data_IF_645457661613
#
_entry.id   IF_645457661613
#
_cell.length_a   1.000
_cell.length_b   1.000
_cell.length_c   1.000
_cell.angle_alpha   90.00
_cell.angle_beta   90.00
_cell.angle_gamma   90.00
#
_symmetry.space_group_name_H-M   'P 1'
#
loop_
_entity.id
_entity.type
_entity.pdbx_description
1 polymer ?
#
# COMPACT_ATOMS: atom_id res chain seq x y z
N UNK A 1 -31.24 4.77 -28.09
CA UNK A 1 -30.55 5.64 -29.13
C UNK A 1 -28.93 4.63 -29.19
N UNK A 2 -28.87 4.44 -29.99
CA UNK A 2 -27.22 3.97 -30.51
C UNK A 2 -26.31 4.97 -30.90
N UNK A 3 -25.58 4.97 -29.63
CA UNK A 3 -24.29 5.61 -29.29
C UNK A 3 -23.21 5.21 -30.74
N UNK A 4 -22.78 6.23 -31.04
CA UNK A 4 -21.56 6.03 -32.50
C UNK A 4 -20.53 6.42 -31.55
N UNK A 5 -18.95 5.70 -32.26
CA UNK A 5 -17.69 6.49 -32.12
C UNK A 5 -18.04 7.50 -32.33
N UNK A 6 -17.01 8.57 -31.47
CA UNK A 6 -17.24 9.79 -31.65
C UNK A 6 -15.91 10.52 -33.22
N UNK A 7 -15.13 8.89 -33.62
CA UNK A 7 -13.70 9.39 -33.76
C UNK A 7 -14.06 8.69 -35.58
N UNK A 8 -14.78 7.36 -35.77
CA UNK A 8 -14.62 6.20 -36.90
C UNK A 8 -16.46 6.05 -36.96
N UNK A 9 -17.05 6.99 -36.39
CA UNK A 9 -18.43 6.55 -36.42
C UNK A 9 -19.03 5.04 -36.44
N UNK A 10 -18.51 4.32 -36.02
CA UNK A 10 -19.19 2.56 -35.54
C UNK A 10 -20.15 2.77 -34.99
N UNK A 11 -20.83 2.08 -34.68
CA UNK A 11 -22.09 1.81 -33.72
C UNK A 11 -20.94 1.50 -32.28
N UNK A 12 -21.78 1.75 -31.24
CA UNK A 12 -21.02 1.31 -30.07
C UNK A 12 -21.89 0.52 -29.25
N UNK A 13 -21.48 -0.45 -28.82
CA UNK A 13 -22.25 -1.92 -27.19
C UNK A 13 -23.08 -1.01 -26.94
N UNK A 14 -24.11 -1.69 -26.27
CA UNK A 14 -24.79 -1.01 -25.15
C UNK A 14 -24.07 -0.54 -23.89
N UNK A 15 -23.24 -1.71 -23.73
CA UNK A 15 -22.44 -1.67 -22.71
C UNK A 15 -20.99 -1.28 -22.91
N UNK A 16 -20.60 -0.37 -23.97
CA UNK A 16 -18.95 0.36 -24.12
C UNK A 16 -19.72 1.76 -24.15
N UNK A 17 -21.04 1.74 -25.00
CA UNK A 17 -21.56 3.36 -25.42
C UNK A 17 -22.23 4.20 -23.54
N UNK A 18 -21.77 3.64 -22.55
CA UNK A 18 -22.32 4.15 -20.99
C UNK A 18 -20.88 4.76 -20.53
N UNK A 19 -19.81 3.95 -20.98
CA UNK A 19 -18.52 3.90 -20.49
C UNK A 19 -17.14 4.73 -20.99
N UNK A 20 -17.51 4.73 -22.52
CA UNK A 20 -16.61 5.55 -23.77
C UNK A 20 -17.43 6.05 -24.51
N UNK A 21 -17.09 7.25 -24.98
CA UNK A 21 -17.39 7.68 -26.49
C UNK A 21 -16.60 7.26 -27.67
N UNK A 22 -15.45 6.26 -27.86
CA UNK A 22 -14.70 6.05 -28.99
C UNK A 22 -15.35 4.26 -28.82
N UNK A 23 -15.10 3.33 -29.88
CA UNK A 23 -15.04 2.37 -29.92
C UNK A 23 -13.74 1.31 -29.08
N UNK A 24 -13.97 -0.06 -29.23
CA UNK A 24 -12.64 -0.05 -28.50
C UNK A 24 -11.09 -0.31 -29.62
N UNK A 25 -11.49 0.44 -30.66
CA UNK A 25 -9.99 0.10 -31.69
C UNK A 25 -9.05 1.04 -31.06
N UNK A 26 -7.97 0.02 -30.73
CA UNK A 26 -6.68 1.29 -30.09
C UNK A 26 -6.39 2.65 -31.04
N UNK A 27 -6.97 2.36 -32.17
CA UNK A 27 -6.71 3.69 -33.12
C UNK A 27 -7.30 4.56 -32.53
N UNK A 28 -8.81 4.83 -32.60
CA UNK A 28 -9.55 5.58 -31.89
C UNK A 28 -9.84 6.17 -30.82
N UNK A 29 -9.31 4.92 -29.90
CA UNK A 29 -8.75 5.61 -28.42
C UNK A 29 -7.20 6.46 -27.93
N UNK A 30 -6.48 6.17 -29.41
CA UNK A 30 -4.92 7.03 -29.06
C UNK A 30 -5.65 8.27 -30.06
N UNK A 31 -6.33 8.67 -31.16
CA UNK A 31 -6.51 9.60 -31.52
C UNK A 31 -7.42 10.78 -30.94
N UNK A 32 -8.43 10.00 -29.94
CA UNK A 32 -9.36 10.75 -29.15
C UNK A 32 -8.40 11.27 -28.07
N UNK A 33 -7.51 10.47 -27.42
CA UNK A 33 -6.52 10.75 -26.09
C UNK A 33 -5.30 12.09 -26.50
N UNK A 34 -4.70 12.02 -27.96
CA UNK A 34 -4.19 12.77 -28.36
C UNK A 34 -4.91 14.27 -28.76
N UNK A 35 -5.71 13.99 -29.53
CA UNK A 35 -6.44 15.81 -29.26
C UNK A 35 -6.91 16.34 -28.28
N UNK A 36 -7.12 15.38 -26.88
CA UNK A 36 -7.59 16.08 -25.46
C UNK A 36 -6.44 16.35 -24.75
N UNK A 37 -5.16 15.61 -24.95
CA UNK A 37 -3.69 15.30 -24.60
C UNK A 37 -3.06 17.30 -25.68
N UNK A 38 -3.05 17.51 -26.63
CA UNK A 38 -3.21 18.52 -27.09
C UNK A 38 -4.31 19.93 -26.87
N UNK A 39 -5.28 19.81 -26.05
CA UNK A 39 -5.62 20.78 -25.56
C UNK A 39 -6.90 20.76 -26.82
N UNK A 40 -7.17 19.90 -27.65
CA UNK A 40 -8.20 20.11 -28.56
C UNK A 40 -9.91 19.98 -27.86
N UNK A 41 -10.36 21.11 -28.70
CA UNK A 41 -12.00 21.21 -27.91
C UNK A 41 -12.88 20.11 -28.43
N UNK A 42 -13.33 19.50 -27.73
CA UNK A 42 -14.78 18.61 -28.00
C UNK A 42 -15.99 19.51 -27.97
N UNK A 43 -17.11 19.38 -28.57
CA UNK A 43 -18.79 19.58 -28.75
C UNK A 43 -19.07 19.26 -27.47
N UNK A 44 -19.60 20.32 -26.52
CA UNK A 44 -19.89 20.77 -25.54
C UNK A 44 -21.06 19.35 -25.41
N UNK A 45 -21.68 18.95 -26.41
CA UNK A 45 -22.93 18.29 -26.75
C UNK A 45 -22.66 16.84 -26.99
N UNK A 46 -22.10 16.00 -27.91
CA UNK A 46 -21.95 15.04 -28.68
C UNK A 46 -20.45 14.49 -28.22
N UNK A 47 -19.70 15.51 -27.86
CA UNK A 47 -18.11 15.09 -27.56
C UNK A 47 -17.62 14.91 -28.73
N UNK A 48 -17.54 15.18 -29.89
CA UNK A 48 -17.15 15.39 -31.50
C UNK A 48 -15.62 15.83 -31.10
N UNK A 49 -14.71 15.57 -31.85
CA UNK A 49 -14.05 16.46 -31.52
C UNK A 49 -13.67 18.07 -32.69
N UNK A 50 -13.74 19.27 -32.01
CA UNK A 50 -14.04 20.58 -32.85
C UNK A 50 -12.59 20.62 -33.64
N UNK A 51 -12.34 19.61 -34.69
CA UNK A 51 -11.57 20.22 -35.61
C UNK A 51 -11.15 21.74 -36.06
N UNK A 52 -10.20 22.45 -36.06
CA UNK A 52 -9.77 23.65 -36.35
C UNK A 52 -10.53 24.28 -37.73
N UNK A 53 -11.11 23.72 -38.48
CA UNK A 53 -11.79 23.85 -39.71
C UNK A 53 -12.92 24.38 -40.12
N UNK A 54 -13.53 24.85 -38.79
CA UNK A 54 -14.79 26.20 -39.07
C UNK A 54 -14.33 27.13 -38.15
N UNK A 55 -14.06 28.29 -38.58
CA UNK A 55 -13.48 29.41 -38.10
C UNK A 55 -15.27 29.79 -37.31
N UNK A 56 -16.19 29.04 -36.74
CA UNK A 56 -16.91 29.76 -35.83
C UNK A 56 -16.21 30.99 -34.81
N UNK A 57 -17.13 31.79 -34.10
CA UNK A 57 -16.84 33.10 -33.71
C UNK A 57 -16.16 31.81 -32.50
N UNK A 58 -14.89 32.41 -31.82
CA UNK A 58 -14.28 31.82 -31.24
C UNK A 58 -14.40 31.57 -30.01
N UNK A 59 -16.42 31.08 -29.39
CA UNK A 59 -16.49 31.07 -27.81
C UNK A 59 -17.63 29.92 -28.39
N UNK A 60 -18.19 29.37 -29.21
CA UNK A 60 -19.19 27.87 -29.43
C UNK A 60 -18.79 27.03 -29.10
N UNK A 61 -18.67 25.88 -27.86
CA UNK A 61 -18.99 24.65 -27.67
C UNK A 61 -19.13 23.65 -27.79
N UNK A 62 -19.59 24.23 -29.48
CA UNK A 62 -20.35 23.23 -30.20
C UNK A 62 -20.00 22.80 -31.86
N UNK A 63 -20.40 21.91 -32.06
CA UNK A 63 -20.41 21.26 -33.44
C UNK A 63 -21.58 21.74 -34.19
N UNK A 64 -21.50 22.11 -35.66
CA UNK A 64 -22.20 22.43 -36.41
C UNK A 64 -23.64 21.86 -36.99
N UNK A 65 -23.78 20.41 -35.87
CA UNK A 65 -24.94 19.56 -35.98
C UNK A 65 -26.39 19.92 -35.69
N UNK A 66 -27.21 19.90 -35.99
CA UNK A 66 -28.83 21.13 -35.89
C UNK A 66 -28.89 20.65 -34.41
N UNK A 67 -28.83 19.29 -33.84
CA UNK A 67 -29.33 18.47 -32.47
C UNK A 67 -28.29 18.74 -31.50
N UNK A 68 -27.04 19.33 -31.63
CA UNK A 68 -26.38 19.54 -30.69
C UNK A 68 -26.60 20.98 -30.54
N UNK A 69 -27.18 21.88 -31.48
CA UNK A 69 -27.52 23.48 -31.34
C UNK A 69 -28.61 23.19 -30.74
N UNK A 70 -29.54 22.77 -30.83
CA UNK A 70 -30.90 22.64 -30.14
C UNK A 70 -30.40 22.28 -29.02
N UNK A 71 -29.83 21.02 -28.56
CA UNK A 71 -29.55 20.70 -26.68
C UNK A 71 -29.15 22.11 -26.31
N UNK A 72 -28.29 22.81 -26.83
CA UNK A 72 -27.80 23.88 -26.14
C UNK A 72 -28.37 25.03 -25.40
N UNK A 73 -29.65 24.98 -26.32
CA UNK A 73 -30.98 25.90 -25.37
C UNK A 73 -31.58 25.50 -23.91
N UNK A 74 -31.39 23.88 -23.95
CA UNK A 74 -31.73 23.37 -22.90
C UNK A 74 -29.98 23.53 -21.69
N UNK A 75 -29.21 23.44 -22.46
CA UNK A 75 -27.97 23.55 -20.99
C UNK A 75 -27.83 25.24 -20.97
N UNK A 76 -27.88 26.25 -21.63
CA UNK A 76 -27.82 27.38 -21.28
C UNK A 76 -28.12 28.16 -20.27
N UNK A 77 -29.01 27.44 -19.06
CA UNK A 77 -29.02 27.85 -17.90
C UNK A 77 -27.96 27.77 -17.13
N UNK A 78 -27.53 28.96 -16.10
CA UNK A 78 -26.61 29.58 -15.69
C UNK A 78 -25.93 28.38 -14.96
N UNK A 79 -26.65 27.19 -14.43
CA UNK A 79 -26.04 26.03 -13.67
C UNK A 79 -25.71 24.77 -14.29
N UNK A 80 -25.44 24.58 -15.60
CA UNK A 80 -24.95 23.35 -16.55
C UNK A 80 -23.70 23.34 -16.03
N UNK A 81 -22.98 22.57 -15.14
CA UNK A 81 -21.56 21.62 -15.19
C UNK A 81 -20.94 21.34 -15.82
N UNK A 82 -19.94 21.52 -16.51
CA UNK A 82 -19.16 20.93 -17.44
C UNK A 82 -18.21 19.62 -17.12
N UNK A 83 -17.62 18.90 -17.83
CA UNK A 83 -16.65 18.13 -17.25
C UNK A 83 -15.49 19.09 -17.59
N UNK A 84 -14.60 18.66 -16.79
CA UNK A 84 -13.39 19.56 -15.69
C UNK A 84 -12.02 19.16 -16.74
N UNK A 85 -12.44 17.67 -17.47
CA UNK A 85 -11.02 17.38 -18.47
C UNK A 85 -11.59 17.58 -19.92
N UNK A 86 -12.77 17.27 -20.65
CA UNK A 86 -13.24 17.69 -21.77
C UNK A 86 -14.11 18.31 -22.33
N UNK A 87 -14.42 19.09 -21.54
CA UNK A 87 -15.10 20.19 -21.24
C UNK A 87 -17.21 20.04 -22.10
N UNK A 88 -17.08 18.45 -21.67
CA UNK A 88 -18.58 18.21 -22.02
C UNK A 88 -19.51 18.24 -20.70
N UNK A 89 -20.60 18.87 -21.20
CA UNK A 89 -22.14 19.11 -20.53
C UNK A 89 -22.20 17.83 -19.60
N UNK A 90 -21.99 17.77 -18.31
CA UNK A 90 -22.66 17.10 -17.73
C UNK A 90 -24.11 16.63 -17.01
N UNK A 91 -24.80 15.96 -17.00
CA UNK A 91 -26.15 15.57 -16.35
C UNK A 91 -25.88 15.70 -14.81
N UNK A 92 -27.05 16.61 -14.03
CA UNK A 92 -27.09 16.69 -12.91
C UNK A 92 -26.47 15.66 -11.70
N UNK A 93 -26.29 14.56 -12.12
CA UNK A 93 -25.62 13.46 -11.18
C UNK A 93 -24.49 13.41 -11.50
N UNK A 94 -23.85 13.56 -13.03
CA UNK A 94 -22.47 13.72 -13.36
C UNK A 94 -21.70 14.78 -12.46
N UNK A 95 -22.51 16.16 -12.44
CA UNK A 95 -21.81 17.40 -12.23
C UNK A 95 -21.28 17.63 -10.98
N UNK A 96 -21.97 16.71 -9.96
CA UNK A 96 -21.71 16.49 -8.83
C UNK A 96 -19.80 16.38 -8.43
N UNK A 97 -19.88 15.07 -9.48
CA UNK A 97 -18.09 14.64 -9.40
C UNK A 97 -16.99 15.70 -10.32
N UNK A 98 -17.78 16.50 -10.63
CA UNK A 98 -17.11 17.56 -11.87
C UNK A 98 -16.34 16.88 -13.15
N UNK A 99 -16.36 15.56 -13.46
CA UNK A 99 -16.32 14.83 -14.27
C UNK A 99 -17.07 13.79 -15.02
N UNK A 100 -16.83 13.64 -16.20
CA UNK A 100 -18.12 13.06 -17.10
C UNK A 100 -17.19 11.10 -16.75
N UNK A 101 -18.73 10.09 -17.05
CA UNK A 101 -18.08 9.03 -17.49
C UNK A 101 -17.19 8.45 -18.40
N UNK A 102 -16.71 9.22 -19.23
CA UNK A 102 -16.06 8.55 -20.32
C UNK A 102 -14.32 8.34 -19.66
N UNK A 103 -13.95 6.96 -19.95
CA UNK A 103 -12.83 6.47 -19.42
C UNK A 103 -11.83 6.99 -19.51
N UNK A 104 -11.41 7.78 -20.24
CA UNK A 104 -10.33 8.81 -20.60
C UNK A 104 -10.41 9.82 -19.46
N UNK A 105 -11.86 10.57 -19.18
CA UNK A 105 -11.76 11.40 -18.50
C UNK A 105 -11.61 11.25 -16.98
N UNK A 106 -12.69 9.53 -16.50
CA UNK A 106 -12.26 8.85 -15.06
C UNK A 106 -11.09 8.76 -14.82
N UNK A 107 -9.89 8.09 -15.70
CA UNK A 107 -8.37 7.66 -15.68
C UNK A 107 -7.86 9.12 -15.46
N UNK A 108 -8.07 10.20 -16.19
CA UNK A 108 -7.21 11.00 -15.92
C UNK A 108 -7.28 12.08 -14.39
N UNK A 109 -9.09 12.00 -13.97
CA UNK A 109 -9.33 12.52 -12.73
C UNK A 109 -9.11 11.70 -11.78
N UNK A 110 -8.49 10.10 -11.82
CA UNK A 110 -8.20 9.23 -10.71
C UNK A 110 -6.41 9.95 -10.60
N UNK A 111 -5.57 10.16 -11.73
CA UNK A 111 -4.40 10.77 -11.58
C UNK A 111 -4.41 12.16 -10.91
N UNK A 112 -4.95 12.76 -11.76
CA UNK A 112 -5.04 14.07 -10.83
C UNK A 112 -4.76 14.19 -9.24
N UNK A 113 -6.28 13.51 -9.27
CA UNK A 113 -6.70 13.08 -7.47
C UNK A 113 -5.48 11.97 -6.74
N UNK A 114 -4.97 11.15 -7.21
CA UNK A 114 -3.77 10.83 -6.57
C UNK A 114 -2.83 11.80 -6.48
N UNK A 115 -2.06 12.10 -7.51
CA UNK A 115 -1.18 13.26 -7.53
C UNK A 115 -1.51 14.48 -6.27
N UNK A 116 -2.74 14.59 -6.45
CA UNK A 116 -3.44 15.91 -5.41
C UNK A 116 -2.91 15.03 -4.31
N UNK A 117 -3.46 14.04 -3.61
CA UNK A 117 -3.42 13.28 -2.20
C UNK A 117 -1.61 12.88 -2.12
N UNK A 118 -1.02 12.58 -3.06
CA UNK A 118 0.75 12.76 -2.83
C UNK A 118 1.28 14.04 -2.40
N UNK A 119 0.52 14.79 -2.84
CA UNK A 119 1.35 16.12 -2.47
C UNK A 119 0.36 16.97 -1.01
N UNK A 120 -0.91 16.10 -0.73
CA UNK A 120 -1.36 16.38 0.70
C UNK A 120 -0.11 15.81 1.19
N UNK A 121 0.20 14.66 1.47
CA UNK A 121 0.61 13.63 2.17
C UNK A 121 1.89 14.02 2.75
N UNK A 122 3.05 14.91 0.97
CA UNK A 122 4.24 15.01 1.31
C UNK A 122 4.34 16.37 1.83
N UNK A 123 3.28 17.11 2.14
CA UNK A 123 3.14 18.59 3.25
C UNK A 123 2.75 18.34 4.47
N UNK A 124 2.03 16.88 4.32
CA UNK A 124 1.55 17.12 6.40
C UNK A 124 2.46 16.26 6.89
N UNK A 125 3.65 15.42 6.10
CA UNK A 125 4.95 15.05 6.26
C UNK A 125 5.78 16.33 6.37
N UNK A 126 5.93 17.18 6.33
CA UNK A 126 6.95 18.53 6.36
C UNK A 126 6.22 18.89 7.54
N UNK A 127 5.61 19.42 7.50
CA UNK A 127 4.83 19.99 8.90
C UNK A 127 4.93 18.94 10.13
N UNK A 128 4.90 17.61 10.00
CA UNK A 128 4.95 16.70 11.37
C UNK A 128 6.74 16.55 11.45
N UNK A 129 7.40 16.78 10.60
CA UNK A 129 8.90 17.19 10.60
C UNK A 129 9.38 18.64 11.55
N UNK A 130 9.01 19.46 10.91
CA UNK A 130 8.73 20.54 11.36
C UNK A 130 8.36 20.47 12.96
N UNK A 131 7.04 20.00 13.21
CA UNK A 131 6.64 19.86 14.52
C UNK A 131 7.40 18.73 15.62
N UNK A 132 7.89 17.65 15.15
CA UNK A 132 9.45 17.26 15.49
C UNK A 132 10.36 17.46 16.04
N UNK A 133 10.83 18.50 15.20
CA UNK A 133 12.06 19.45 15.92
C UNK A 133 11.76 20.34 16.58
N UNK A 134 10.47 21.31 16.56
CA UNK A 134 10.24 22.04 17.17
C UNK A 134 9.86 21.35 19.09
N UNK A 135 9.19 20.30 19.32
CA UNK A 135 9.03 19.37 19.94
C UNK A 135 10.21 19.45 20.94
N UNK A 136 11.06 18.65 19.76
CA UNK A 136 12.68 18.07 20.62
C UNK A 136 13.69 19.21 21.24
N UNK A 137 13.43 20.74 20.61
CA UNK A 137 14.05 22.04 20.82
C UNK A 137 13.24 22.18 22.30
N UNK A 138 12.35 21.79 22.74
CA UNK A 138 11.51 22.64 23.61
C UNK A 138 11.96 21.73 24.93
N UNK A 139 12.33 20.28 23.82
CA UNK A 139 12.58 19.24 25.12
C UNK A 139 14.27 19.00 26.51
N UNK A 140 14.83 19.87 25.40
CA UNK A 140 16.32 20.08 25.36
C UNK A 140 16.92 21.04 25.78
N UNK A 141 17.55 20.68 27.40
CA UNK A 141 18.15 21.95 28.14
C UNK A 141 19.54 22.62 27.07
N UNK A 142 19.93 24.02 27.75
CA UNK A 142 20.48 24.93 26.87
C UNK A 142 21.95 23.82 26.82
N UNK A 143 22.50 23.14 25.89
CA UNK A 143 24.10 22.55 25.85
C UNK A 143 24.06 22.03 25.01
N UNK A 144 25.09 22.18 23.92
CA UNK A 144 26.04 21.37 23.44
C UNK A 144 25.62 20.28 22.31
N UNK A 145 24.96 20.99 21.02
CA UNK A 145 24.96 20.07 19.28
C UNK A 145 25.58 21.39 18.54
N UNK A 146 26.55 21.98 18.12
CA UNK A 146 26.26 22.21 16.68
C UNK A 146 25.98 21.69 15.27
N UNK A 147 25.03 20.40 15.44
CA UNK A 147 24.28 19.46 14.93
C UNK A 147 22.94 19.74 14.92
N UNK A 148 22.29 20.11 13.28
CA UNK A 148 20.85 19.99 13.52
C UNK A 148 20.85 18.24 13.62
N UNK A 149 19.68 18.06 14.57
CA UNK A 149 19.34 16.72 14.35
C UNK A 149 18.38 16.12 13.30
N UNK A 150 17.86 15.22 12.64
CA UNK A 150 16.94 14.62 11.68
C UNK A 150 15.77 13.90 11.93
N UNK A 151 14.52 14.83 11.72
CA UNK A 151 13.81 14.03 11.93
C UNK A 151 13.23 12.79 11.00
N UNK A 152 12.80 11.78 11.02
CA UNK A 152 12.07 10.61 10.35
C UNK A 152 11.05 10.75 11.13
N UNK A 153 9.70 10.73 9.93
CA UNK A 153 8.40 10.46 10.43
C UNK A 153 8.26 9.29 10.18
N UNK A 154 6.95 8.59 10.61
CA UNK A 154 7.00 7.45 11.18
C UNK A 154 5.78 7.54 11.54
N UNK A 155 4.41 6.47 10.61
CA UNK A 155 3.30 6.49 10.72
C UNK A 155 2.62 5.62 12.41
N UNK A 156 2.08 6.21 12.81
CA UNK A 156 1.38 5.61 14.33
C UNK A 156 0.37 4.92 14.30
N UNK A 157 -0.06 3.95 15.29
CA UNK A 157 -0.72 3.75 15.77
C UNK A 157 -1.22 4.21 16.92
N UNK A 158 -2.81 4.96 17.51
CA UNK A 158 -3.08 5.42 18.36
C UNK A 158 -3.51 4.85 19.47
N UNK A 159 -4.08 3.34 19.30
CA UNK A 159 -4.54 2.62 20.05
C UNK A 159 -3.75 2.23 21.18
N UNK A 160 -4.32 1.78 22.28
CA UNK A 160 -3.44 1.66 23.69
C UNK A 160 -2.77 0.15 23.79
N UNK A 161 -1.66 0.10 24.67
CA UNK A 161 -1.16 -0.69 25.05
C UNK A 161 -2.50 -1.66 25.98
N UNK A 162 -2.82 -3.26 25.97
CA UNK A 162 -3.86 -3.67 26.41
C UNK A 162 -3.26 -5.10 26.57
N UNK A 163 -3.54 -6.16 27.34
CA UNK A 163 -3.45 -6.98 27.80
C UNK A 163 -4.24 -7.94 27.27
N UNK A 164 -3.70 -8.81 26.31
CA UNK A 164 -4.72 -9.38 25.31
C UNK A 164 -4.94 -10.93 25.27
N UNK A 165 -4.77 -11.48 26.44
CA UNK A 165 -4.70 -12.63 27.17
C UNK A 165 -5.78 -13.39 26.20
N UNK A 166 -7.06 -13.11 26.13
CA UNK A 166 -7.65 -13.98 25.07
C UNK A 166 -6.90 -14.24 23.74
N UNK A 167 -6.80 -13.38 23.25
CA UNK A 167 -6.31 -13.33 21.61
C UNK A 167 -5.06 -14.20 21.75
N UNK A 168 -3.93 -14.42 23.07
CA UNK A 168 -3.05 -14.90 22.96
C UNK A 168 -3.68 -16.13 22.89
N UNK A 169 -4.68 -16.58 24.18
CA UNK A 169 -4.82 -18.19 24.16
C UNK A 169 -5.45 -18.28 22.84
N UNK A 170 -6.15 -17.42 21.60
CA UNK A 170 -6.50 -17.91 20.80
C UNK A 170 -5.01 -18.34 19.58
N UNK A 171 -4.50 -17.53 19.83
CA UNK A 171 -2.83 -17.31 18.92
C UNK A 171 -2.01 -18.59 19.13
N UNK A 172 -1.87 -19.23 20.63
CA UNK A 172 -1.57 -20.31 21.44
C UNK A 172 -1.97 -21.24 20.41
N UNK A 173 -3.45 -21.83 20.10
CA UNK A 173 -3.56 -22.78 19.56
C UNK A 173 -3.29 -22.88 18.32
N UNK A 174 -3.56 -21.44 17.46
CA UNK A 174 -2.98 -21.21 15.80
C UNK A 174 -1.82 -21.82 15.91
N UNK A 175 -1.23 -21.54 16.61
CA UNK A 175 0.36 -22.23 16.35
C UNK A 175 1.18 -23.15 16.52
N UNK A 176 0.27 -23.64 17.76
CA UNK A 176 0.58 -25.50 17.72
C UNK A 176 -0.21 -25.98 16.66
N UNK A 177 -0.92 -25.68 15.67
CA UNK A 177 -1.60 -25.90 14.47
C UNK A 177 -0.64 -25.82 13.63
N UNK A 178 -0.01 -24.56 13.76
CA UNK A 178 1.10 -24.30 12.24
C UNK A 178 2.72 -24.96 12.65
N UNK A 179 3.01 -25.55 13.76
CA UNK A 179 3.85 -26.01 14.07
C UNK A 179 3.74 -27.45 13.73
N UNK A 180 2.85 -27.89 14.22
CA UNK A 180 2.21 -29.18 13.69
C UNK A 180 2.46 -29.44 11.96
N UNK A 181 2.38 -29.14 11.61
CA UNK A 181 2.45 -28.68 9.70
C UNK A 181 3.68 -28.77 9.44
N UNK A 182 4.80 -27.77 9.94
CA UNK A 182 5.84 -27.43 9.93
C UNK A 182 7.06 -28.66 10.28
N UNK A 183 6.13 -29.42 10.88
CA UNK A 183 7.34 -30.23 11.45
C UNK A 183 6.95 -31.65 10.94
N UNK A 184 5.96 -31.81 9.94
CA UNK A 184 4.34 -32.90 9.31
C UNK A 184 4.32 -33.81 10.61
N UNK A 185 3.63 -33.47 11.64
CA UNK A 185 3.44 -33.78 12.32
C UNK A 185 1.78 -33.99 12.46
N UNK A 186 1.00 -35.39 12.70
CA UNK A 186 -0.61 -35.12 12.63
C UNK A 186 -0.40 -35.04 14.39
N UNK A 187 -1.79 -33.86 14.72
CA UNK A 187 -1.79 -33.55 15.98
C UNK A 187 -2.93 -34.22 16.36
N UNK A 188 -2.78 -34.95 17.42
CA UNK A 188 -4.30 -35.72 18.62
C UNK A 188 -5.35 -34.60 17.39
N UNK A 189 -6.40 -35.20 17.70
CA UNK A 189 -7.61 -34.54 17.08
C UNK A 189 -7.71 -33.83 18.61
N UNK A 190 -7.99 -32.61 18.41
CA UNK A 190 -8.54 -31.76 19.95
C UNK A 190 -9.63 -32.89 20.07
N UNK A 191 -9.46 -33.31 21.69
CA UNK A 191 -10.93 -33.21 22.07
C UNK A 191 -11.51 -32.74 22.49
N UNK A 192 -12.45 -33.02 21.47
CA UNK A 192 -14.08 -32.75 22.61
C UNK A 192 -14.70 -33.24 22.62
N UNK A 193 -15.07 -33.01 24.04
CA UNK A 193 -15.33 -33.57 25.30
C UNK A 193 -17.17 -33.46 24.90
N UNK A 194 -17.38 -34.42 24.00
CA UNK A 194 -18.74 -34.66 23.00
C UNK A 194 -19.20 -35.78 23.88
N UNK A 195 -20.66 -36.62 23.93
CA UNK A 195 -21.14 -37.41 24.61
C UNK A 195 -21.71 -38.91 23.16
N UNK A 196 -20.89 -39.67 22.94
CA UNK A 196 -21.44 -40.72 22.32
C UNK A 196 -23.00 -40.42 21.79
N UNK A 197 -22.64 -41.13 20.44
CA UNK A 197 -23.04 -42.09 19.35
C UNK A 197 -24.24 -41.95 19.04
N UNK A 198 -24.57 -42.52 17.89
CA UNK A 198 -24.19 -43.41 16.87
C UNK A 198 -24.67 -43.23 15.35
N UNK A 199 -23.51 -43.70 13.96
CA UNK A 199 -23.89 -44.42 13.11
C UNK A 199 -24.89 -44.18 12.00
N UNK A 200 -24.08 -43.66 11.00
CA UNK A 200 -24.31 -44.87 9.34
C UNK A 200 -23.11 -44.51 8.22
N UNK A 201 -22.99 -45.15 7.82
CA UNK A 201 -21.48 -45.54 6.56
C UNK A 201 -22.30 -45.48 4.95
N UNK A 202 -21.40 -44.63 4.22
CA UNK A 202 -21.15 -45.71 3.16
C UNK A 202 -19.59 -45.54 2.21
N UNK A 203 -19.14 -45.95 1.33
CA UNK A 203 -17.96 -45.96 0.84
C UNK A 203 -17.57 -45.79 -0.63
N UNK A 204 -16.73 -45.44 -0.91
CA UNK A 204 -15.80 -45.52 -2.11
C UNK A 204 -16.20 -45.10 -3.40
N UNK A 205 -16.00 -44.61 -4.89
CA UNK A 205 -14.33 -45.07 -4.95
C UNK A 205 -13.27 -44.12 -5.60
N UNK A 206 -11.77 -44.70 -5.77
CA UNK A 206 -11.13 -44.16 -6.63
C UNK A 206 -10.80 -43.64 -8.07
N UNK A 207 -10.14 -42.82 -8.52
CA UNK A 207 -8.97 -43.06 -9.68
C UNK A 207 -8.16 -42.15 -9.62
N UNK A 208 -6.82 -42.63 -10.83
CA UNK A 208 -5.69 -42.40 -10.82
C UNK A 208 -5.53 -41.88 -12.35
N UNK A 209 -4.29 -41.58 -12.70
CA UNK A 209 -3.18 -41.25 -13.63
C UNK A 209 -3.01 -39.54 -14.01
N UNK A 210 -2.38 -39.13 -14.09
CA UNK A 210 -0.95 -39.67 -14.43
C UNK A 210 -0.22 -38.45 -16.29
N UNK A 211 1.07 -38.67 -15.38
CA UNK A 211 2.14 -38.50 -17.07
C UNK A 211 2.67 -36.85 -17.47
N UNK A 212 3.85 -36.68 -17.50
CA UNK A 212 4.63 -36.09 -18.43
C UNK A 212 4.84 -34.68 -17.98
N UNK A 213 5.80 -34.23 -18.14
CA UNK A 213 7.09 -33.20 -18.12
C UNK A 213 7.57 -33.19 -19.85
N UNK A 214 8.09 -31.97 -20.74
CA UNK A 214 9.68 -32.00 -20.49
C UNK A 214 10.21 -30.86 -20.16
N UNK A 215 11.13 -30.93 -20.66
CA UNK A 215 12.54 -30.05 -20.15
C UNK A 215 12.51 -29.26 -21.30
N UNK A 216 13.01 -27.79 -21.67
CA UNK A 216 13.51 -27.20 -22.56
C UNK A 216 14.46 -25.44 -21.81
N UNK A 217 15.65 -26.21 -22.13
CA UNK A 217 16.93 -25.52 -22.07
C UNK A 217 17.03 -24.44 -22.77
N UNK A 218 17.49 -23.44 -22.28
CA UNK A 218 18.57 -22.23 -23.11
C UNK A 218 18.88 -21.40 -22.40
N UNK A 219 20.13 -21.21 -21.76
CA UNK A 219 20.84 -20.24 -21.53
C UNK A 219 21.71 -19.71 -23.07
N UNK A 220 21.67 -18.40 -22.87
CA UNK A 220 23.30 -17.89 -23.73
C UNK A 220 23.92 -16.85 -22.12
N UNK A 221 24.92 -17.46 -21.92
CA UNK A 221 26.25 -16.84 -21.27
C UNK A 221 26.84 -15.13 -22.40
N UNK A 222 27.05 -14.11 -21.88
CA UNK A 222 28.72 -13.82 -21.53
C UNK A 222 28.43 -12.29 -21.31
N UNK A 223 29.88 -12.12 -20.42
CA UNK A 223 31.05 -11.26 -19.99
C UNK A 223 30.12 -9.37 -19.80
N UNK A 224 30.73 -8.83 -19.01
CA UNK A 224 32.45 -8.72 -18.37
C UNK A 224 32.15 -7.90 -17.97
N UNK A 225 33.10 -7.39 -16.59
CA UNK A 225 33.84 -6.76 -15.89
C UNK A 225 33.36 -5.18 -15.40
N UNK A 226 33.82 -4.85 -14.49
CA UNK A 226 34.69 -4.87 -12.85
C UNK A 226 34.00 -4.10 -11.94
N UNK A 227 34.20 -4.47 -10.36
CA UNK A 227 34.64 -3.43 -9.80
C UNK A 227 34.73 -3.88 -8.26
N UNK A 228 35.02 -4.98 -8.22
CA UNK A 228 35.63 -5.35 -7.12
C UNK A 228 36.73 -5.30 -5.95
N UNK A 229 36.58 -3.58 -5.36
CA UNK A 229 37.70 -3.28 -4.25
C UNK A 229 37.14 -1.88 -3.68
N UNK A 230 36.76 -2.87 -1.84
CA UNK A 230 36.67 -2.17 -0.91
C UNK A 230 35.17 -1.32 -0.08
N UNK A 231 34.10 -2.60 -0.44
CA UNK A 231 32.75 -2.13 0.16
C UNK A 231 32.44 -2.40 0.71
N UNK A 232 32.83 -3.91 1.41
CA UNK A 232 31.70 -4.53 2.37
C UNK A 232 31.53 -4.46 3.80
N UNK A 233 32.91 -3.61 4.35
CA UNK A 233 32.89 -3.30 5.26
C UNK A 233 31.90 -1.78 5.99
N UNK A 234 32.35 -1.15 5.00
CA UNK A 234 31.56 0.21 5.56
C UNK A 234 29.30 -0.37 5.29
N UNK A 235 29.08 -0.91 4.39
CA UNK A 235 27.66 -1.40 3.79
C UNK A 235 27.54 -2.18 4.84
N UNK A 236 28.24 -3.19 5.73
CA UNK A 236 28.32 -3.64 7.11
C UNK A 236 27.56 -3.00 7.94
N UNK A 237 28.84 -1.76 8.42
CA UNK A 237 28.23 -0.68 9.37
C UNK A 237 27.27 0.08 9.22
N UNK A 238 26.82 0.70 7.63
CA UNK A 238 25.55 1.45 7.13
C UNK A 238 24.60 -0.06 7.96
N UNK A 239 24.43 -1.42 7.59
CA UNK A 239 23.26 -1.86 7.93
C UNK A 239 23.42 -2.41 8.74
N UNK A 240 24.00 -2.47 9.68
CA UNK A 240 23.94 -2.55 11.45
C UNK A 240 23.53 -1.71 12.15
N UNK A 241 23.88 -0.01 11.73
CA UNK A 241 23.44 1.02 12.52
C UNK A 241 22.04 1.24 11.56
N UNK A 242 21.66 1.02 10.81
CA UNK A 242 20.00 0.84 9.90
C UNK A 242 19.10 -0.26 11.30
N UNK A 243 19.80 -1.22 11.08
CA UNK A 243 18.83 -2.28 11.91
C UNK A 243 18.66 -2.09 13.49
N UNK A 244 19.81 -1.34 14.20
CA UNK A 244 19.76 -0.51 15.32
C UNK A 244 18.51 0.63 15.69
N UNK A 245 18.72 1.22 14.72
CA UNK A 245 17.37 2.51 14.40
C UNK A 245 16.17 2.34 14.16
N UNK A 246 15.99 0.96 12.70
CA UNK A 246 14.99 0.27 12.57
C UNK A 246 13.74 -0.01 13.64
N UNK A 247 14.75 -0.80 14.95
CA UNK A 247 14.02 -1.36 15.68
C UNK A 247 13.60 -0.28 16.70
N UNK A 248 14.29 0.76 17.03
CA UNK A 248 13.55 1.83 17.78
C UNK A 248 12.23 2.74 16.81
N UNK A 249 12.63 2.93 15.44
CA UNK A 249 11.52 3.03 14.77
C UNK A 249 10.20 2.63 14.65
N UNK A 250 10.39 1.13 14.76
CA UNK A 250 9.07 -0.10 15.22
C UNK A 250 8.39 -0.17 16.56
N UNK A 251 9.60 0.30 17.42
CA UNK A 251 8.78 0.81 18.78
C UNK A 251 8.41 1.45 18.87
N UNK A 252 8.64 3.06 17.98
CA UNK A 252 7.88 4.44 18.15
C UNK A 252 6.45 4.24 17.50
N UNK A 253 6.62 3.46 16.32
CA UNK A 253 5.00 3.35 15.59
C UNK A 253 4.34 2.84 16.22
N UNK A 254 5.04 1.81 17.38
CA UNK A 254 3.33 1.49 17.77
C UNK A 254 2.41 0.43 17.10
N UNK A 255 3.05 -0.37 16.50
CA UNK A 255 2.53 -1.36 15.33
C UNK A 255 1.41 -0.65 14.23
N UNK A 256 1.62 0.16 13.98
CA UNK A 256 0.86 0.59 12.57
C UNK A 256 1.24 -0.57 11.12
N UNK A 257 2.40 -0.38 11.01
CA UNK A 257 2.81 -1.14 9.97
C UNK A 257 2.48 -2.56 10.05
N UNK A 258 2.51 -3.25 11.02
CA UNK A 258 2.24 -4.70 11.50
C UNK A 258 0.68 -4.66 11.94
N UNK A 259 0.29 -4.28 11.41
CA UNK A 259 -1.20 -4.12 11.86
C UNK A 259 -2.49 -5.13 11.02
N UNK A 260 -1.61 -5.58 9.84
CA UNK A 260 -2.23 -6.51 9.02
C UNK A 260 -1.47 -7.92 9.41
N UNK A 261 -0.98 -8.20 10.27
CA UNK A 261 -0.53 -9.23 11.25
C UNK A 261 -1.64 -9.75 12.19
N UNK A 262 -2.26 -8.84 12.92
CA UNK A 262 -3.17 -9.18 13.80
C UNK A 262 -2.59 -10.67 14.68
N UNK A 263 -3.57 -11.29 14.53
CA UNK A 263 -4.14 -12.38 14.99
C UNK A 263 -3.16 -13.41 14.47
N UNK A 264 -2.17 -13.66 13.85
CA UNK A 264 -1.31 -14.59 12.83
C UNK A 264 0.38 -13.90 12.81
N UNK A 265 0.66 -12.93 12.94
CA UNK A 265 1.91 -12.43 13.26
C UNK A 265 2.57 -12.84 11.54
N UNK A 266 1.98 -12.96 10.66
CA UNK A 266 2.53 -13.47 9.57
C UNK A 266 3.14 -14.58 9.52
N UNK A 267 3.16 -15.41 10.74
CA UNK A 267 3.66 -16.49 10.91
C UNK A 267 3.22 -18.01 9.85
N UNK A 268 3.71 -18.52 9.40
CA UNK A 268 3.32 -19.34 8.10
C UNK A 268 4.04 -21.07 8.56
N UNK A 269 3.96 -22.04 8.04
CA UNK A 269 4.25 -23.42 8.28
C UNK A 269 6.02 -23.27 8.10
N UNK A 270 6.36 -22.85 6.95
CA UNK A 270 7.37 -22.23 6.36
C UNK A 270 8.53 -21.65 7.00
N UNK A 271 7.68 -20.70 7.73
CA UNK A 271 8.21 -20.01 8.77
C UNK A 271 8.71 -20.72 10.06
N UNK A 272 7.81 -21.39 10.16
CA UNK A 272 8.01 -21.99 11.88
C UNK A 272 9.17 -23.55 11.37
N UNK A 273 9.06 -24.00 9.86
CA UNK A 273 10.00 -24.93 9.77
C UNK A 273 11.33 -24.36 9.40
N UNK A 274 11.81 -23.36 9.38
CA UNK A 274 12.89 -22.96 9.05
C UNK A 274 13.53 -22.75 10.49
N UNK A 275 12.68 -21.87 11.37
CA UNK A 275 13.15 -22.08 12.85
C UNK A 275 13.26 -23.11 13.48
N UNK A 276 12.82 -24.05 13.65
CA UNK A 276 12.78 -25.65 13.71
C UNK A 276 14.49 -26.00 13.47
N UNK A 277 14.52 -25.86 12.32
CA UNK A 277 15.60 -26.46 11.60
C UNK A 277 16.70 -25.79 12.03
N UNK A 278 16.86 -24.25 11.82
CA UNK A 278 18.08 -23.73 12.36
C UNK A 278 18.45 -23.48 14.06
N UNK A 279 17.00 -23.98 14.62
CA UNK A 279 17.47 -24.40 15.88
C UNK A 279 17.41 -25.64 16.73
N UNK A 280 17.04 -26.92 15.94
CA UNK A 280 16.59 -28.03 15.78
C UNK A 280 15.73 -28.60 16.81
N UNK A 281 14.77 -27.98 16.50
CA UNK A 281 13.58 -28.49 17.71
C UNK A 281 12.90 -29.37 16.55
N UNK A 282 12.18 -30.34 17.63
CA UNK A 282 11.62 -31.10 16.97
C UNK A 282 10.16 -31.62 17.36
N UNK A 283 9.56 -30.73 17.98
CA UNK A 283 8.40 -30.92 19.01
C UNK A 283 7.67 -29.84 18.39
N UNK A 284 5.98 -30.01 17.96
CA UNK A 284 5.27 -28.67 17.48
C UNK A 284 5.21 -28.05 18.71
N UNK A 285 4.92 -28.52 20.07
CA UNK A 285 4.80 -27.77 21.32
C UNK A 285 6.08 -27.27 21.86
N UNK A 286 7.30 -27.39 21.66
CA UNK A 286 8.55 -26.90 22.06
C UNK A 286 8.76 -25.84 21.26
N UNK A 287 8.41 -25.58 19.35
CA UNK A 287 8.17 -24.74 18.40
C UNK A 287 7.76 -24.15 18.68
N UNK A 288 6.16 -24.08 19.35
CA UNK A 288 4.92 -23.14 19.67
C UNK A 288 5.91 -21.92 20.59
N UNK A 289 5.97 -22.85 21.89
CA UNK A 289 6.69 -22.34 22.95
C UNK A 289 7.42 -21.13 22.43
N UNK A 290 8.72 -21.66 22.08
CA UNK A 290 9.59 -20.62 21.51
C UNK A 290 9.14 -19.75 21.13
N UNK A 291 8.11 -19.31 20.10
CA UNK A 291 7.33 -18.27 19.75
C UNK A 291 6.75 -17.47 20.90
N UNK A 292 6.13 -18.20 21.34
CA UNK A 292 5.45 -17.58 22.71
C UNK A 292 6.31 -17.03 23.92
N UNK A 293 7.43 -17.83 23.92
CA UNK A 293 8.37 -16.92 24.85
C UNK A 293 8.87 -15.16 24.50
N UNK A 294 8.64 -15.11 23.54
CA UNK A 294 8.74 -13.56 22.73
C UNK A 294 7.46 -12.81 22.73
N UNK A 295 6.36 -13.30 23.27
CA UNK A 295 4.84 -12.57 23.03
C UNK A 295 5.33 -11.31 24.60
N UNK A 296 5.07 -9.98 24.18
CA UNK A 296 5.23 -9.11 25.22
C UNK A 296 3.92 -9.45 26.31
N UNK A 297 3.88 -9.24 27.70
CA UNK A 297 2.87 -8.92 28.52
C UNK A 297 1.73 -7.89 28.38
N UNK A 298 2.04 -7.11 27.02
CA UNK A 298 1.03 -6.24 26.83
C UNK A 298 1.10 -5.57 24.86
N UNK A 299 0.38 -5.48 24.66
CA UNK A 299 0.19 -5.35 23.23
C UNK A 299 -0.65 -4.45 22.68
N UNK A 300 -0.04 -3.70 21.53
CA UNK A 300 -0.94 -2.70 21.20
C UNK A 300 -2.46 -3.16 20.52
N UNK A 301 -3.71 -2.48 20.53
CA UNK A 301 -4.54 -3.06 20.30
C UNK A 301 -4.54 -2.71 18.97
N UNK A 302 -5.37 -3.55 17.36
CA UNK A 302 -5.26 -3.28 16.17
C UNK A 302 -3.76 -3.36 15.42
N UNK A 303 -2.77 -4.30 16.64
CA UNK A 303 -1.08 -4.50 16.11
C UNK A 303 -1.14 -5.77 16.06
N UNK A 304 0.36 -6.42 15.38
CA UNK A 304 0.51 -7.88 15.45
C UNK A 304 0.78 -7.85 17.06
N UNK A 305 0.46 -9.40 17.62
CA UNK A 305 0.86 -10.05 19.08
C UNK A 305 1.67 -10.19 19.43
N UNK A 306 2.69 -9.52 19.14
CA UNK A 306 4.28 -9.71 19.10
C UNK A 306 4.78 -7.95 19.49
N UNK A 307 4.03 -7.20 19.06
CA UNK A 307 4.13 -5.90 18.94
C UNK A 307 3.87 -5.20 20.31
N UNK A 308 4.88 -4.88 21.22
CA UNK A 308 4.46 -4.44 22.51
C UNK A 308 5.21 -2.96 22.92
N UNK A 309 5.46 -2.04 23.99
CA UNK A 309 5.99 -1.02 24.17
C UNK A 309 7.59 -0.95 23.87
N UNK A 310 8.36 -1.97 23.68
CA UNK A 310 9.75 -1.80 22.93
C UNK A 310 10.18 -2.32 22.32
N UNK A 311 8.83 -2.46 20.91
CA UNK A 311 8.67 -2.74 19.84
C UNK A 311 8.35 -4.33 19.11
N UNK A 312 8.62 -5.00 18.50
CA UNK A 312 8.22 -6.57 18.00
C UNK A 312 9.34 -7.26 18.89
N UNK A 313 8.95 -7.71 19.82
CA UNK A 313 9.47 -9.08 20.92
C UNK A 313 9.88 -9.94 20.14
N UNK A 314 9.73 -10.60 19.09
CA UNK A 314 10.39 -11.27 18.31
C UNK A 314 11.80 -11.57 17.92
N UNK A 315 12.70 -11.80 17.85
CA UNK A 315 13.99 -11.24 17.14
C UNK A 315 13.48 -11.57 15.72
N UNK A 316 15.19 -10.62 15.40
CA UNK A 316 14.60 -10.43 13.64
C UNK A 316 14.74 -11.77 12.76
N UNK A 317 15.84 -12.59 12.91
CA UNK A 317 15.86 -14.05 12.63
C UNK A 317 14.32 -15.04 12.82
N UNK A 318 13.49 -14.51 13.78
CA UNK A 318 12.61 -15.46 13.78
C UNK A 318 11.26 -14.95 13.36
N UNK A 319 11.55 -13.43 13.00
CA UNK A 319 10.27 -12.95 12.53
C UNK A 319 9.82 -13.30 10.22
N UNK A 320 8.53 -13.32 10.39
CA UNK A 320 8.49 -13.42 9.02
C UNK A 320 9.18 -12.41 7.78
N UNK A 321 9.54 -13.31 6.50
CA UNK A 321 10.25 -12.69 5.56
C UNK A 321 9.17 -11.53 5.40
N UNK A 322 8.30 -10.77 5.20
CA UNK A 322 7.45 -9.78 5.10
C UNK A 322 7.72 -8.64 6.58
N UNK A 323 8.30 -8.88 7.59
CA UNK A 323 8.49 -8.24 8.14
C UNK A 323 9.75 -7.74 8.32
N UNK A 324 11.10 -8.71 7.77
CA UNK A 324 12.14 -8.34 7.84
C UNK A 324 12.27 -7.87 6.24
N UNK A 325 11.79 -7.84 5.46
CA UNK A 325 11.57 -6.71 4.15
C UNK A 325 11.17 -5.90 3.92
N UNK A 326 9.97 -5.28 4.64
CA UNK A 326 8.81 -4.29 4.57
C UNK A 326 9.71 -2.94 5.14
N UNK A 327 9.56 -1.90 4.51
CA UNK A 327 10.23 -0.97 5.17
C UNK A 327 8.87 0.66 5.02
N UNK A 328 8.81 0.67 6.15
CA UNK A 328 7.54 2.10 5.75
C UNK A 328 8.36 3.25 5.28
N UNK A 329 7.45 4.15 4.56
CA UNK A 329 8.53 5.22 3.98
C UNK A 329 9.36 6.07 4.93
N UNK A 330 8.80 5.96 6.45
CA UNK A 330 9.85 6.41 7.06
C UNK A 330 11.37 6.04 7.48
N UNK A 331 11.26 4.53 6.91
CA UNK A 331 12.34 3.78 7.21
C UNK A 331 13.36 3.44 6.23
N UNK A 332 12.51 3.89 5.02
CA UNK A 332 13.18 4.00 3.75
C UNK A 332 14.03 4.92 4.09
N UNK A 333 13.47 6.24 3.99
CA UNK A 333 14.19 7.83 4.53
C UNK A 333 15.74 7.03 5.33
N UNK A 334 15.25 6.33 6.38
CA UNK A 334 16.20 6.15 7.41
C UNK A 334 17.05 5.40 6.91
N UNK A 335 17.26 4.51 6.22
CA UNK A 335 17.83 3.39 5.87
C UNK A 335 18.86 4.43 4.81
N UNK A 336 18.32 5.37 3.66
CA UNK A 336 19.05 6.12 2.78
C UNK A 336 19.72 6.82 3.28
N UNK A 337 19.43 7.69 4.93
CA UNK A 337 20.20 8.51 5.20
C UNK A 337 21.48 7.81 5.81
N UNK A 338 21.58 6.07 6.27
CA UNK A 338 22.57 5.19 7.11
C UNK A 338 23.63 5.29 5.74
N UNK A 339 23.04 5.08 4.62
CA UNK A 339 23.82 4.55 3.12
C UNK A 339 24.37 6.21 3.08
N UNK A 340 23.76 6.76 2.70
CA UNK A 340 24.44 8.35 2.33
C UNK A 340 25.42 8.65 3.49
N UNK A 341 26.03 8.10 4.41
CA UNK A 341 26.97 8.09 4.89
C UNK A 341 26.97 10.12 5.75
N UNK A 342 26.45 10.66 5.88
CA UNK A 342 25.98 11.73 6.12
C UNK A 342 25.23 11.46 7.35
N UNK A 343 26.35 11.03 8.47
CA UNK A 343 25.69 10.88 9.74
C UNK A 343 25.11 12.13 10.46
N UNK A 344 23.90 12.33 10.55
CA UNK A 344 23.37 13.41 11.95
C UNK A 344 23.56 12.57 13.21
N UNK A 345 24.53 13.36 13.83
CA UNK A 345 24.57 13.22 15.47
C UNK A 345 23.15 12.53 16.33
N UNK A 346 21.87 13.06 15.91
CA UNK A 346 21.16 12.84 16.31
C UNK A 346 19.83 12.81 15.15
N UNK A 347 19.56 11.62 15.60
CA UNK A 347 18.29 11.16 14.70
C UNK A 347 16.73 11.15 15.90
N UNK A 348 15.60 12.11 14.81
CA UNK A 348 14.35 12.12 15.90
C UNK A 348 13.59 11.36 15.68
N UNK A 349 13.07 9.93 15.81
CA UNK A 349 12.24 9.32 15.19
C UNK A 349 10.75 9.33 15.97
N UNK A 350 9.80 10.32 15.13
CA UNK A 350 8.68 10.76 15.17
C UNK A 350 7.44 10.07 14.65
N UNK A 351 6.52 9.29 15.74
CA UNK A 351 4.95 8.69 15.06
C UNK A 351 4.03 9.35 15.34
N UNK A 352 3.14 9.59 14.13
CA UNK A 352 2.27 10.75 13.39
C UNK A 352 1.27 10.16 12.55
N UNK A 353 0.21 11.17 12.55
CA UNK A 353 -0.56 10.77 11.96
C UNK A 353 -0.97 11.09 10.09
N UNK A 354 0.42 10.73 9.75
CA UNK A 354 0.84 11.31 8.13
C UNK A 354 -0.16 10.18 7.45
N UNK A 355 -0.05 9.12 7.73
CA UNK A 355 -0.96 8.03 7.07
C UNK A 355 -2.14 8.52 7.38
N UNK A 356 -3.17 8.26 8.15
CA UNK A 356 -4.61 9.28 8.31
C UNK A 356 -5.12 10.22 7.35
N UNK A 357 -6.61 10.21 7.61
CA UNK A 357 -7.29 10.80 7.20
C UNK A 357 -6.58 12.23 6.19
N UNK A 358 -6.45 12.82 5.02
CA UNK A 358 -5.53 13.78 4.69
C UNK A 358 -6.14 15.31 5.83
N UNK A 359 -7.35 15.15 5.72
CA UNK A 359 -7.93 16.09 6.53
C UNK A 359 -7.32 17.12 8.04
N UNK A 360 -6.95 15.58 8.42
CA UNK A 360 -6.49 15.93 10.06
C UNK A 360 -5.07 16.87 10.40
N UNK A 361 -5.16 17.49 11.00
CA UNK A 361 -3.84 18.38 11.36
C UNK A 361 -2.45 17.30 11.66
N UNK A 362 -1.37 17.82 11.36
CA UNK A 362 -0.52 16.95 11.21
C UNK A 362 0.10 17.06 12.69
N UNK A 363 0.25 15.98 13.64
CA UNK A 363 0.14 15.39 15.49
C UNK A 363 1.64 14.77 15.37
N UNK A 364 1.77 14.97 16.09
CA UNK A 364 3.66 13.66 16.88
C UNK A 364 2.53 13.43 18.24
N UNK A 365 2.68 11.68 18.06
CA UNK A 365 1.81 11.10 18.97
C UNK A 365 3.11 10.73 20.33
N UNK A 366 4.23 10.33 19.98
CA UNK A 366 5.35 9.94 20.65
C UNK A 366 6.91 10.10 19.50
N UNK A 367 8.11 10.55 20.16
CA UNK A 367 9.23 10.96 20.38
C UNK A 367 10.15 10.20 20.03
N UNK A 368 11.18 9.75 20.05
CA UNK A 368 12.46 8.97 20.37
C UNK A 368 13.90 9.96 19.66
N UNK A 369 14.69 10.35 20.59
CA UNK A 369 16.19 10.93 20.18
C UNK A 369 16.93 9.82 20.75
N UNK A 370 18.10 9.62 19.47
CA UNK A 370 19.00 8.69 19.02
C UNK A 370 20.11 9.21 19.21
N UNK A 371 20.60 9.46 19.95
CA UNK A 371 21.72 10.30 20.01
C UNK A 371 23.41 9.25 19.64
N UNK A 372 24.25 9.61 18.65
CA UNK A 372 25.01 8.32 18.15
C UNK A 372 27.15 9.34 18.12
#
# INVERSE_FOLDING_TARGET
MTSHCVICSQPLSTTWAGNSRVCSSPDCERAYQDHLNRGGKLCAACGRPLHQLLRHPASSPLCSRRECQTQTLLVSRSDASCCQICGIYLSPLSGMKGHCNDRYCRNRMSTVLAARDTQRRQAKRRKSEELALALWQTEQTPATSDRLPLPIVLPANRHSLQDETQRKQIFRERLLSIAATALEVELPPATEAEPSSPETAAALPTDSQGDTAPQGETEPQSEELSDEHTLPALDAIAAQRFSELAAQGCATCRGHCCYCGGDHAFLTAEVLRRIAKEEQIHQPSELAKRFLDFMPQQTFVDSCLFHGELGCGLPRHMRANICNDYLCPGLQQLQQHCEAQTSPTVYILAATNVEEELDSPPQVYSQTALER
#
